data_IF_466123210947
#
_entry.id   IF_466123210947
#
_cell.length_a   1.000
_cell.length_b   1.000
_cell.length_c   1.000
_cell.angle_alpha   90.00
_cell.angle_beta   90.00
_cell.angle_gamma   90.00
#
_symmetry.space_group_name_H-M   'P 1'
#
loop_
_entity.id
_entity.type
_entity.pdbx_description
1 polymer ?
#
# COMPACT_ATOMS: atom_id res chain seq x y z
N UNK A 1 15.38 9.21 -36.97
CA UNK A 1 15.14 10.73 -35.46
C UNK A 1 13.28 10.24 -35.94
N UNK A 2 12.90 8.98 -34.96
CA UNK A 2 11.47 8.35 -34.56
C UNK A 2 11.33 7.44 -33.75
N UNK A 3 12.27 7.84 -32.22
CA UNK A 3 12.18 6.74 -31.60
C UNK A 3 12.27 7.34 -30.24
N UNK A 4 12.01 8.75 -29.49
CA UNK A 4 12.58 8.85 -28.46
C UNK A 4 11.06 9.56 -27.89
N UNK A 5 9.99 9.89 -27.75
CA UNK A 5 8.43 10.09 -27.53
C UNK A 5 7.87 8.87 -27.00
N UNK A 6 8.35 8.13 -26.34
CA UNK A 6 7.83 6.93 -25.06
C UNK A 6 7.97 6.70 -24.23
N UNK A 7 8.32 8.06 -23.64
CA UNK A 7 9.46 7.81 -21.92
C UNK A 7 8.32 8.46 -21.19
N UNK A 8 7.38 9.64 -21.71
CA UNK A 8 6.84 10.63 -21.05
C UNK A 8 4.84 10.65 -21.04
N UNK A 9 4.43 9.31 -20.58
CA UNK A 9 2.98 9.52 -20.52
C UNK A 9 2.33 8.46 -20.00
N UNK A 10 2.96 8.61 -18.39
CA UNK A 10 2.24 7.89 -17.22
C UNK A 10 2.09 9.19 -16.11
N UNK A 11 1.81 10.37 -16.52
CA UNK A 11 1.45 11.45 -15.25
C UNK A 11 0.14 12.10 -16.02
N UNK A 12 -1.09 11.33 -16.42
CA UNK A 12 -2.29 11.96 -16.62
C UNK A 12 -3.39 10.59 -15.62
N UNK A 13 -3.66 10.63 -14.35
CA UNK A 13 -4.84 10.83 -13.53
C UNK A 13 -4.61 11.23 -12.40
N UNK A 14 -6.08 11.74 -12.25
CA UNK A 14 -6.45 12.39 -10.78
C UNK A 14 -5.69 13.79 -10.22
N UNK A 15 -6.17 14.79 -11.08
CA UNK A 15 -6.59 15.96 -9.93
C UNK A 15 -8.02 15.73 -10.09
N UNK A 16 -8.44 15.33 -9.05
CA UNK A 16 -9.93 15.18 -8.41
C UNK A 16 -9.68 16.30 -7.46
N UNK A 17 -10.13 17.52 -7.60
CA UNK A 17 -10.07 18.58 -6.28
C UNK A 17 -10.45 17.87 -5.17
N UNK A 18 -9.76 17.08 -4.06
CA UNK A 18 -10.25 17.00 -2.42
C UNK A 18 -10.75 18.55 -2.34
N UNK A 19 -12.24 18.27 -2.29
CA UNK A 19 -12.83 18.98 -1.22
C UNK A 19 -12.74 19.68 -0.57
N UNK A 20 -12.07 20.66 -0.20
CA UNK A 20 -11.17 21.25 1.09
C UNK A 20 -11.67 21.31 2.07
N UNK A 21 -12.39 20.53 2.91
CA UNK A 21 -12.69 20.76 4.27
C UNK A 21 -11.53 21.75 4.89
N UNK A 22 -11.66 22.91 5.51
CA UNK A 22 -11.00 24.21 6.07
C UNK A 22 -11.27 23.21 7.46
N UNK A 23 -9.97 22.62 7.67
CA UNK A 23 -9.95 22.73 9.30
C UNK A 23 -8.63 23.68 9.44
N UNK A 24 -9.39 24.39 10.54
CA UNK A 24 -8.72 25.72 11.34
C UNK A 24 -7.61 24.99 12.31
N UNK A 25 -6.87 24.58 11.36
CA UNK A 25 -5.25 24.39 12.13
C UNK A 25 -4.46 23.70 11.28
N UNK A 26 -4.05 24.38 10.78
CA UNK A 26 -2.32 23.79 9.45
C UNK A 26 -1.36 22.66 10.06
N UNK A 27 -2.08 21.23 9.72
CA UNK A 27 -1.68 19.92 10.58
C UNK A 27 0.18 20.07 9.96
N UNK A 28 0.88 19.97 10.99
CA UNK A 28 2.05 19.76 10.78
C UNK A 28 2.41 18.56 9.19
N UNK A 29 1.36 17.71 9.19
CA UNK A 29 1.30 16.47 8.31
C UNK A 29 1.39 17.44 6.83
N UNK A 30 0.38 19.06 6.99
CA UNK A 30 0.07 19.19 5.55
C UNK A 30 1.31 20.50 5.58
N UNK A 31 2.08 20.57 6.53
CA UNK A 31 3.32 21.23 6.06
C UNK A 31 4.33 20.63 5.27
N UNK A 32 4.14 19.23 6.11
CA UNK A 32 5.42 18.07 5.54
C UNK A 32 4.96 17.94 3.90
N UNK A 33 3.99 17.98 3.62
CA UNK A 33 3.09 17.57 2.48
C UNK A 33 3.46 18.58 1.39
N UNK A 34 3.25 20.42 1.56
CA UNK A 34 3.96 21.04 1.04
C UNK A 34 5.78 21.44 0.63
N UNK A 35 6.27 20.84 2.00
CA UNK A 35 7.26 20.77 1.80
C UNK A 35 8.15 19.72 1.31
N UNK A 36 7.77 18.36 0.92
CA UNK A 36 8.03 17.30 -0.20
C UNK A 36 7.53 17.48 -1.33
N UNK A 37 6.53 18.54 -1.10
CA UNK A 37 6.07 18.69 -2.89
C UNK A 37 7.05 19.62 -3.89
N UNK A 38 7.36 20.32 -2.70
CA UNK A 38 8.44 21.75 -3.34
C UNK A 38 9.65 21.54 -3.42
N UNK A 39 10.44 20.35 -2.54
CA UNK A 39 11.52 19.14 -3.22
C UNK A 39 11.98 18.62 -4.28
N UNK A 40 10.32 17.44 -4.47
CA UNK A 40 10.16 16.74 -5.64
C UNK A 40 10.03 18.08 -6.62
N UNK A 41 9.56 19.10 -6.89
CA UNK A 41 9.97 20.36 -8.17
C UNK A 41 11.38 20.76 -8.06
N UNK A 42 11.88 20.55 -7.43
CA UNK A 42 13.74 20.93 -7.19
C UNK A 42 13.95 20.16 -7.73
N UNK A 43 14.21 18.81 -7.52
CA UNK A 43 14.39 17.95 -8.10
C UNK A 43 14.52 17.68 -9.45
N UNK A 44 12.85 17.64 -9.81
CA UNK A 44 12.61 17.61 -11.13
C UNK A 44 13.42 18.83 -12.04
N UNK A 45 13.83 20.06 -12.19
CA UNK A 45 14.47 20.70 -12.51
C UNK A 45 16.16 20.58 -12.55
N UNK A 46 16.56 19.61 -12.08
CA UNK A 46 18.28 19.02 -11.55
C UNK A 46 18.88 18.32 -13.06
N UNK A 47 19.73 17.83 -12.84
CA UNK A 47 20.41 17.03 -13.99
C UNK A 47 19.68 16.02 -13.87
N UNK A 48 20.31 14.74 -14.80
CA UNK A 48 19.40 13.24 -14.55
C UNK A 48 20.56 12.61 -14.56
N UNK A 49 20.96 12.50 -12.73
CA UNK A 49 21.54 11.15 -12.44
C UNK A 49 20.72 9.79 -11.93
N UNK A 50 21.25 8.80 -11.36
CA UNK A 50 20.45 8.09 -10.91
C UNK A 50 20.43 8.47 -9.72
N UNK A 51 21.45 8.79 -9.00
CA UNK A 51 20.75 9.31 -7.70
C UNK A 51 19.71 10.25 -7.37
N UNK A 52 19.59 11.35 -8.49
CA UNK A 52 18.54 11.92 -8.67
C UNK A 52 16.97 11.19 -8.65
N UNK A 53 17.06 10.34 -9.22
CA UNK A 53 16.12 9.23 -9.65
C UNK A 53 15.60 8.70 -8.16
N UNK A 54 16.51 8.27 -7.72
CA UNK A 54 16.18 7.43 -6.34
C UNK A 54 15.65 8.23 -5.15
N UNK A 55 16.60 9.49 -5.25
CA UNK A 55 15.99 10.49 -4.37
C UNK A 55 14.82 11.20 -4.74
N UNK A 56 13.47 10.97 -5.89
CA UNK A 56 12.99 11.99 -6.41
C UNK A 56 11.97 10.79 -5.99
N UNK A 57 12.06 9.14 -6.31
CA UNK A 57 11.39 8.14 -5.59
C UNK A 57 11.20 8.53 -4.57
N UNK A 58 12.13 8.16 -3.43
CA UNK A 58 11.78 8.30 -2.41
C UNK A 58 10.99 9.25 -1.74
N UNK A 59 10.90 10.60 -2.06
CA UNK A 59 10.25 11.94 -2.10
C UNK A 59 8.89 11.50 -2.44
N UNK A 60 8.63 10.58 -3.36
CA UNK A 60 7.49 10.58 -3.93
C UNK A 60 6.62 9.28 -2.85
N UNK A 61 7.45 8.56 -2.78
CA UNK A 61 7.13 7.42 -1.76
C UNK A 61 6.69 7.90 -0.11
N UNK A 62 7.73 8.53 0.43
CA UNK A 62 7.46 9.39 1.45
C UNK A 62 6.27 10.11 1.63
N UNK A 63 5.71 11.24 0.30
CA UNK A 63 4.53 11.63 0.51
C UNK A 63 3.26 11.01 0.30
N UNK A 64 3.71 9.74 -0.70
CA UNK A 64 2.47 8.69 -0.95
C UNK A 64 2.04 8.05 0.84
N UNK A 65 3.40 7.47 1.39
CA UNK A 65 2.86 7.54 2.60
C UNK A 65 1.88 7.98 3.80
N UNK A 66 2.55 9.65 3.75
CA UNK A 66 1.51 10.51 4.24
C UNK A 66 0.20 10.81 4.01
N UNK A 67 -0.10 10.57 2.58
CA UNK A 67 -1.35 10.41 1.79
C UNK A 67 -2.03 9.31 2.33
N UNK A 68 -1.22 7.79 2.60
CA UNK A 68 -2.12 6.84 2.93
C UNK A 68 -2.88 6.75 4.64
N UNK A 69 -1.89 7.83 4.86
CA UNK A 69 -1.60 7.62 6.81
C UNK A 69 -2.86 8.86 6.92
N UNK A 70 -3.07 9.90 6.30
CA UNK A 70 -4.29 10.90 6.49
C UNK A 70 -5.29 10.00 5.96
N UNK A 71 -5.57 9.30 5.14
CA UNK A 71 -6.27 8.15 4.57
C UNK A 71 -7.30 7.60 5.72
N UNK A 72 -6.41 6.90 6.24
CA UNK A 72 -6.69 5.84 7.05
C UNK A 72 -7.12 6.69 8.49
N UNK A 73 -6.81 8.17 8.82
CA UNK A 73 -7.53 9.05 9.90
C UNK A 73 -9.05 9.39 9.25
N UNK A 74 -9.39 9.27 8.13
CA UNK A 74 -10.33 9.77 7.24
C UNK A 74 -11.44 9.00 7.81
N UNK A 75 -10.88 7.27 7.06
CA UNK A 75 -11.85 6.10 7.21
C UNK A 75 -12.08 6.12 8.58
N UNK A 76 -10.86 6.62 9.83
CA UNK A 76 -10.98 5.83 11.08
C UNK A 76 -12.31 6.83 11.89
N UNK A 77 -12.23 8.42 11.39
CA UNK A 77 -13.38 9.51 11.97
C UNK A 77 -14.99 8.78 10.74
N UNK A 78 -14.93 8.74 9.54
CA UNK A 78 -16.03 8.06 8.67
C UNK A 78 -17.08 6.98 10.00
N UNK A 79 -15.97 5.94 10.37
CA UNK A 79 -16.42 4.53 10.86
C UNK A 79 -16.62 5.31 12.18
N UNK A 80 -16.78 6.03 12.93
CA UNK A 80 -17.59 6.32 14.43
C UNK A 80 -18.42 7.28 13.85
N UNK A 81 -18.55 8.39 12.81
CA UNK A 81 -19.74 8.80 12.23
C UNK A 81 -20.88 7.75 12.01
N UNK A 82 -20.15 6.68 11.35
CA UNK A 82 -21.22 5.47 10.73
C UNK A 82 -21.97 4.51 12.11
N UNK A 83 -20.86 4.57 13.08
CA UNK A 83 -21.59 3.86 14.21
C UNK A 83 -22.58 4.84 15.39
N UNK A 84 -21.95 6.11 15.46
CA UNK A 84 -22.89 6.92 16.13
C UNK A 84 -24.03 6.79 15.40
N UNK A 85 -24.63 6.53 14.02
CA UNK A 85 -26.34 6.72 13.22
C UNK A 85 -26.42 5.96 13.35
N UNK A 86 -25.51 4.78 13.51
CA UNK A 86 -26.02 3.53 13.46
C UNK A 86 -27.07 3.16 14.70
N UNK A 87 -26.15 3.63 16.06
CA UNK A 87 -27.11 3.78 17.38
C UNK A 87 -28.38 4.46 17.23
N UNK A 88 -28.25 5.80 17.14
CA UNK A 88 -29.07 6.56 16.58
C UNK A 88 -30.61 6.34 15.75
N UNK A 89 -30.24 5.27 14.83
CA UNK A 89 -31.19 4.92 14.14
C UNK A 89 -31.92 4.00 14.22
N UNK A 90 -31.08 2.94 15.09
CA UNK A 90 -31.90 2.02 16.41
C UNK A 90 -32.90 2.53 17.37
N UNK A 91 -32.39 3.74 18.23
CA UNK A 91 -32.93 4.15 19.11
C UNK A 91 -34.90 5.01 17.98
N UNK A 92 -34.56 5.83 16.92
CA UNK A 92 -35.54 6.38 16.16
C UNK A 92 -36.14 4.72 16.19
N UNK A 93 -35.81 3.56 16.00
CA UNK A 93 -36.50 2.47 15.26
C UNK A 93 -37.52 2.14 16.37
N UNK A 94 -36.94 2.18 17.37
CA UNK A 94 -37.94 1.91 18.78
C UNK A 94 -38.82 2.87 18.97
N UNK A 95 -38.61 4.28 18.86
CA UNK A 95 -39.81 5.29 18.90
C UNK A 95 -40.28 5.08 17.93
N UNK A 96 -39.82 4.74 16.81
CA UNK A 96 -41.51 4.87 15.50
C UNK A 96 -42.20 3.47 15.71
N UNK A 97 -41.46 2.67 16.02
CA UNK A 97 -42.42 1.18 16.54
C UNK A 97 -43.41 1.33 17.31
N UNK A 98 -43.26 2.07 18.73
CA UNK A 98 -43.79 2.38 19.68
C UNK A 98 -44.81 3.57 19.25
N UNK A 99 -44.67 4.77 18.56
CA UNK A 99 -45.42 5.37 18.12
C UNK A 99 -46.42 5.05 16.46
N UNK A 100 -46.27 4.36 16.18
CA UNK A 100 -47.02 3.22 15.44
C UNK A 100 -47.82 2.46 15.94
N UNK A 101 -47.45 1.95 17.01
CA UNK A 101 -48.75 0.75 17.76
C UNK A 101 -49.10 1.19 18.85
N UNK A 102 -48.99 3.05 19.22
CA UNK A 102 -50.01 3.38 19.57
C UNK A 102 -51.11 4.28 18.35
N UNK A 103 -50.50 4.71 17.28
CA UNK A 103 -51.09 5.13 16.53
C UNK A 103 -52.65 4.18 16.03
N UNK A 104 -51.68 2.77 15.82
CA UNK A 104 -52.82 1.81 15.14
C UNK A 104 -53.66 1.61 16.42
N UNK A 105 -53.69 1.55 17.42
CA UNK A 105 -54.45 1.31 19.01
C UNK A 105 -55.55 2.26 18.83
N UNK A 106 -55.01 3.52 18.23
CA UNK A 106 -56.16 4.83 18.86
C UNK A 106 -56.73 5.30 17.15
N UNK A 107 -56.64 4.54 15.91
CA UNK A 107 -57.36 4.87 14.89
C UNK A 107 -58.76 4.30 14.78
N UNK A 108 -59.25 3.01 15.29
CA UNK A 108 -60.17 2.65 15.72
C UNK A 108 -61.21 3.34 16.91
N UNK A 109 -60.55 3.64 17.64
CA UNK A 109 -60.80 4.05 19.04
C UNK A 109 -61.70 5.93 18.38
N UNK A 110 -60.88 6.73 17.55
CA UNK A 110 -60.97 7.48 16.97
C UNK A 110 -62.51 7.43 16.00
N UNK A 111 -62.29 6.20 15.21
CA UNK A 111 -62.95 6.27 14.28
C UNK A 111 -64.78 5.39 15.17
N UNK A 112 -64.77 4.82 15.81
CA UNK A 112 -65.88 4.56 16.98
C UNK A 112 -66.24 5.67 17.41
N UNK A 113 -65.47 6.84 17.69
CA UNK A 113 -66.11 7.83 18.54
C UNK A 113 -66.53 9.02 17.23
N UNK A 114 -65.91 9.20 16.04
CA UNK A 114 -66.64 9.58 14.86
C UNK A 114 -68.31 9.63 14.45
N UNK A 115 -68.78 8.25 14.85
CA UNK A 115 -70.06 7.39 14.75
C UNK A 115 -70.82 8.11 15.68
N UNK A 116 -70.31 8.60 17.25
CA UNK A 116 -71.19 9.64 17.89
C UNK A 116 -71.67 10.86 17.63
N UNK A 117 -72.80 11.23 17.12
CA UNK A 117 -73.15 12.54 16.45
C UNK A 117 -72.79 13.62 17.62
N UNK A 118 -72.18 14.73 17.39
CA UNK A 118 -72.15 15.78 18.56
C UNK A 118 -73.13 16.20 19.31
N UNK A 119 -74.58 16.04 18.90
CA UNK A 119 -75.39 16.23 18.83
C UNK A 119 -76.25 15.13 20.11
N UNK A 120 -75.95 13.91 20.06
CA UNK A 120 -75.73 12.96 20.89
C UNK A 120 -74.98 13.34 22.53
N UNK A 121 -73.69 13.88 22.39
CA UNK A 121 -72.75 14.17 23.30
C UNK A 121 -74.06 15.23 24.57
N UNK A 122 -74.62 16.10 23.44
CA UNK A 122 -75.65 16.85 24.36
C UNK A 122 -76.89 16.69 24.63
N UNK A 123 -77.20 15.52 23.83
CA UNK A 123 -78.54 14.92 24.84
C UNK A 123 -78.14 13.72 25.89
N UNK A 124 -77.31 13.26 25.64
CA UNK A 124 -76.83 12.60 26.62
C UNK A 124 -76.18 12.88 28.31
N UNK A 125 -75.78 14.65 28.10
CA UNK A 125 -75.31 14.52 29.55
C UNK A 125 -75.84 15.29 30.40
N UNK A 126 -75.25 15.35 31.59
CA UNK A 126 -76.71 15.56 32.98
C UNK A 126 -77.33 17.12 33.22
N UNK A 127 -76.22 18.34 32.60
CA UNK A 127 -75.98 18.93 33.08
C UNK A 127 -75.42 20.17 31.86
N UNK A 128 -75.14 21.42 32.03
CA UNK A 128 -74.58 22.38 31.19
C UNK A 128 -72.95 22.23 31.43
N UNK A 129 -72.00 22.10 32.91
CA UNK A 129 -71.34 21.84 33.40
C UNK A 129 -70.33 20.09 32.52
N UNK A 130 -71.18 19.12 33.23
CA UNK A 130 -70.85 18.14 31.95
C UNK A 130 -70.66 18.02 30.84
N UNK A 131 -71.76 18.62 30.25
CA UNK A 131 -71.43 19.05 28.37
C UNK A 131 -70.45 19.41 27.91
N UNK A 132 -69.75 20.47 28.65
CA UNK A 132 -68.62 21.65 28.66
C UNK A 132 -67.34 20.75 28.85
N UNK A 133 -67.52 19.95 29.86
CA UNK A 133 -66.16 19.33 30.13
C UNK A 133 -66.31 18.16 29.12
N UNK A 134 -67.14 17.17 28.93
CA UNK A 134 -67.05 16.42 27.47
C UNK A 134 -66.47 16.70 26.35
N UNK A 135 -67.04 18.05 26.06
CA UNK A 135 -66.45 18.81 24.84
C UNK A 135 -64.95 19.55 24.91
N UNK A 136 -64.73 19.42 26.04
CA UNK A 136 -62.73 19.95 26.49
C UNK A 136 -62.54 18.32 25.93
N UNK A 137 -62.33 17.76 27.09
CA UNK A 137 -61.92 16.32 27.34
C UNK A 137 -61.87 15.54 25.56
N UNK A 138 -62.74 16.14 24.79
CA UNK A 138 -62.91 15.38 22.92
C UNK A 138 -61.89 15.87 22.22
N UNK A 139 -62.09 17.80 22.43
CA UNK A 139 -61.04 18.41 21.67
C UNK A 139 -59.51 17.83 22.23
N UNK A 140 -59.54 17.96 23.88
CA UNK A 140 -57.82 17.20 24.08
C UNK A 140 -57.81 16.12 23.46
N UNK A 141 -58.23 15.38 23.36
CA UNK A 141 -58.28 13.99 22.38
C UNK A 141 -57.56 14.03 21.22
N UNK A 142 -58.68 14.96 20.28
CA UNK A 142 -58.38 15.22 19.33
C UNK A 142 -56.96 16.30 18.65
N UNK A 143 -56.87 17.06 19.81
CA UNK A 143 -55.63 17.81 19.74
C UNK A 143 -54.25 16.59 19.98
N UNK A 144 -54.28 15.42 21.15
CA UNK A 144 -53.07 14.76 21.13
C UNK A 144 -53.28 13.91 20.21
N UNK A 145 -54.07 12.94 19.76
CA UNK A 145 -54.14 11.91 18.48
C UNK A 145 -53.65 13.25 16.89
N UNK A 146 -53.53 14.28 16.56
CA UNK A 146 -53.19 15.29 15.71
C UNK A 146 -51.71 15.39 15.96
N UNK A 147 -51.20 15.84 17.28
CA UNK A 147 -49.99 15.71 17.90
C UNK A 147 -48.80 14.18 17.82
N UNK A 148 -49.91 13.36 18.04
CA UNK A 148 -48.92 11.61 17.54
C UNK A 148 -48.94 11.81 16.28
N UNK A 149 -49.56 11.77 15.45
CA UNK A 149 -49.38 11.85 14.20
C UNK A 149 -48.20 12.55 13.59
N UNK A 150 -48.36 14.01 13.92
CA UNK A 150 -47.25 15.08 13.23
C UNK A 150 -45.65 14.35 14.09
N UNK A 151 -45.91 13.92 15.15
CA UNK A 151 -44.66 13.16 16.07
C UNK A 151 -44.18 12.02 15.33
N UNK A 152 -45.49 11.14 15.22
CA UNK A 152 -44.65 9.57 14.14
C UNK A 152 -44.35 10.17 12.63
N UNK A 153 -45.08 11.37 12.17
CA UNK A 153 -44.22 11.27 10.59
C UNK A 153 -42.63 11.96 11.03
N UNK A 154 -42.66 13.29 12.16
CA UNK A 154 -41.59 13.50 12.34
C UNK A 154 -40.35 12.44 12.41
N UNK A 155 -40.53 11.43 12.90
CA UNK A 155 -39.68 10.30 13.50
C UNK A 155 -39.20 10.03 12.49
N UNK A 156 -40.45 9.29 11.53
CA UNK A 156 -40.24 8.96 9.73
C UNK A 156 -39.41 9.11 8.95
N UNK A 157 -39.35 10.46 8.86
CA UNK A 157 -38.77 11.27 8.07
C UNK A 157 -37.25 11.85 8.80
N UNK A 158 -36.85 11.85 10.12
CA UNK A 158 -35.70 11.57 10.56
C UNK A 158 -34.83 10.74 10.41
N UNK A 159 -35.83 9.49 11.11
CA UNK A 159 -35.67 7.95 10.42
C UNK A 159 -34.45 8.00 9.38
N UNK A 160 -35.23 8.36 8.31
CA UNK A 160 -35.12 8.14 6.57
C UNK A 160 -34.26 8.94 6.35
N UNK A 161 -33.74 10.01 6.77
CA UNK A 161 -32.77 10.72 6.55
C UNK A 161 -31.79 10.57 7.08
N UNK A 162 -31.33 9.54 8.32
CA UNK A 162 -30.44 9.33 8.82
C UNK A 162 -29.60 8.12 8.46
N UNK A 163 -30.58 7.26 7.82
CA UNK A 163 -30.38 5.91 6.67
C UNK A 163 -29.85 6.67 5.80
N UNK A 164 -30.19 7.55 5.35
CA UNK A 164 -29.64 8.08 3.91
C UNK A 164 -28.24 8.78 4.02
N UNK A 165 -28.09 9.65 4.88
CA UNK A 165 -26.87 10.02 5.49
C UNK A 165 -26.10 8.52 5.75
N UNK A 166 -26.26 7.56 6.87
CA UNK A 166 -25.39 6.47 6.74
C UNK A 166 -24.82 6.02 5.86
N UNK A 167 -25.70 5.98 4.31
CA UNK A 167 -25.77 5.21 3.77
C UNK A 167 -24.65 5.52 2.39
N UNK A 168 -24.82 6.82 2.45
CA UNK A 168 -24.15 7.86 1.61
C UNK A 168 -22.38 7.88 2.21
N UNK A 169 -22.04 7.91 3.80
CA UNK A 169 -21.12 7.93 4.92
C UNK A 169 -20.36 6.53 4.29
N UNK A 170 -21.07 5.40 4.35
CA UNK A 170 -20.48 4.24 4.18
C UNK A 170 -20.28 3.93 2.53
N UNK A 171 -20.60 4.86 1.38
CA UNK A 171 -19.96 4.93 0.05
C UNK A 171 -19.00 5.38 0.26
N UNK A 172 -18.71 6.81 0.73
CA UNK A 172 -17.66 7.44 1.23
C UNK A 172 -16.41 6.34 1.59
N UNK A 173 -16.86 5.79 2.76
CA UNK A 173 -16.07 5.01 2.97
C UNK A 173 -15.12 3.57 2.70
N UNK A 174 -16.12 3.05 1.57
CA UNK A 174 -15.75 2.17 0.96
C UNK A 174 -14.74 2.84 -0.36
N UNK A 175 -15.46 4.40 -0.71
CA UNK A 175 -14.23 4.35 -1.63
C UNK A 175 -12.43 4.72 -1.09
N UNK A 176 -13.00 5.91 -0.18
CA UNK A 176 -11.45 6.10 0.31
C UNK A 176 -10.83 4.51 0.59
N UNK A 177 -11.51 3.47 1.20
CA UNK A 177 -11.04 1.93 1.37
C UNK A 177 -10.14 1.48 -0.23
N UNK A 178 -10.82 1.86 -1.31
CA UNK A 178 -9.99 1.59 -2.20
C UNK A 178 -9.15 2.31 -2.57
N UNK A 179 -9.44 3.72 -2.63
CA UNK A 179 -8.53 4.57 -3.37
C UNK A 179 -6.95 4.27 -2.08
N UNK A 180 -7.32 4.15 -0.60
CA UNK A 180 -6.26 3.42 0.13
C UNK A 180 -5.46 2.12 -0.70
N UNK A 181 -6.10 1.48 -1.22
CA UNK A 181 -5.72 -0.28 -1.92
C UNK A 181 -4.79 0.34 -3.33
N UNK A 182 -4.91 1.42 -3.22
CA UNK A 182 -4.55 1.97 -4.84
C UNK A 182 -3.14 2.53 -4.35
N UNK A 183 -2.83 3.47 -3.90
CA UNK A 183 -2.17 4.18 -3.17
C UNK A 183 -0.89 3.20 -2.56
N UNK A 184 -1.25 2.32 -1.87
CA UNK A 184 -0.49 1.53 -1.17
C UNK A 184 0.42 0.26 -2.71
N UNK A 185 -0.66 0.00 -3.28
CA UNK A 185 0.00 -0.84 -4.15
C UNK A 185 0.94 0.19 -4.56
N UNK A 186 0.94 1.27 -5.07
CA UNK A 186 1.34 2.05 -6.50
C UNK A 186 2.76 2.63 -5.51
N UNK A 187 2.79 2.77 -4.11
CA UNK A 187 3.71 2.51 -3.03
C UNK A 187 4.67 1.22 -2.93
N UNK A 188 4.53 0.29 -2.79
CA UNK A 188 5.22 -0.79 -2.48
C UNK A 188 5.92 -0.98 -4.05
N UNK A 189 4.95 -0.55 -5.33
CA UNK A 189 5.61 -0.76 -7.03
C UNK A 189 6.99 0.76 -6.54
N UNK A 190 6.56 1.59 -6.89
CA UNK A 190 7.55 2.74 -6.65
C UNK A 190 8.58 2.27 -5.06
N UNK A 191 8.88 1.87 -4.39
CA UNK A 191 9.69 1.16 -3.12
C UNK A 191 10.60 0.06 -3.92
N UNK A 192 10.04 -0.70 -4.74
CA UNK A 192 10.68 -1.94 -5.25
C UNK A 192 11.55 -1.15 -6.37
N UNK A 193 11.21 -0.54 -7.16
CA UNK A 193 11.81 0.32 -7.97
C UNK A 193 12.99 0.98 -7.37
N UNK A 194 12.59 1.90 -6.99
CA UNK A 194 13.96 2.76 -5.64
C UNK A 194 14.97 1.54 -5.03
N UNK A 195 14.66 0.43 -4.75
CA UNK A 195 15.24 -0.29 -4.49
C UNK A 195 16.09 -0.76 -5.71
N UNK A 196 16.01 -1.33 -6.56
CA UNK A 196 16.55 -1.85 -7.66
C UNK A 196 17.71 -1.02 -8.07
N UNK A 197 17.13 0.18 -8.39
CA UNK A 197 17.91 1.96 -8.86
C UNK A 197 18.88 1.63 -7.79
N UNK A 198 19.03 1.63 -7.05
CA UNK A 198 19.65 2.13 -5.53
C UNK A 198 21.02 0.72 -5.60
N UNK A 199 20.84 -0.71 -5.77
CA UNK A 199 21.34 -1.49 -6.14
C UNK A 199 22.42 -1.62 -7.08
N UNK A 200 21.66 -0.33 -8.61
CA UNK A 200 22.42 -0.76 -9.66
C UNK A 200 23.73 0.66 -9.46
N UNK A 201 22.96 1.70 -8.67
CA UNK A 201 23.64 2.46 -8.67
C UNK A 201 25.10 2.10 -7.35
N UNK A 202 25.06 1.24 -6.84
CA UNK A 202 25.69 0.80 -5.78
C UNK A 202 26.86 -0.20 -6.75
N UNK A 203 26.43 -0.99 -7.73
CA UNK A 203 27.44 -1.54 -8.60
C UNK A 203 28.40 -0.49 -9.67
N UNK A 204 27.65 0.08 -9.93
CA UNK A 204 27.96 0.97 -10.50
C UNK A 204 29.32 2.06 -10.40
N UNK A 205 29.24 1.95 -8.51
CA UNK A 205 30.21 3.10 -8.09
C UNK A 205 31.14 2.16 -7.52
N UNK A 206 30.82 0.90 -7.27
CA UNK A 206 31.65 -0.37 -6.85
C UNK A 206 32.87 -0.63 -7.48
N UNK A 207 32.39 -0.58 -9.30
CA UNK A 207 33.57 -0.25 -10.15
C UNK A 207 34.70 0.81 -10.60
N UNK A 208 34.14 1.94 -9.75
CA UNK A 208 34.98 3.13 -9.74
C UNK A 208 35.83 3.24 -8.06
N UNK A 209 34.60 3.16 -7.26
CA UNK A 209 35.38 3.10 -5.84
C UNK A 209 36.43 1.95 -5.47
N UNK A 210 35.92 0.78 -6.00
CA UNK A 210 36.78 -0.62 -5.81
C UNK A 210 38.16 -0.52 -5.50
N UNK A 211 38.36 -1.00 -3.67
CA UNK A 211 39.45 -1.43 -3.60
C UNK A 211 39.94 -2.85 -3.72
N UNK A 212 41.51 -3.09 -4.75
CA UNK A 212 42.00 -4.36 -5.04
C UNK A 212 42.34 -4.68 -3.64
N UNK A 213 41.72 -6.21 -3.51
CA UNK A 213 42.15 -6.67 -2.42
C UNK A 213 43.43 -8.00 -3.07
N UNK A 214 43.63 -8.62 -3.91
CA UNK A 214 44.14 -9.37 -4.45
C UNK A 214 44.04 -9.84 -5.64
N UNK A 215 45.15 -11.18 -5.46
CA UNK A 215 44.87 -12.36 -6.86
C UNK A 215 44.00 -13.63 -5.60
N UNK A 216 42.71 -14.47 -6.11
CA UNK A 216 42.26 -15.12 -5.68
C UNK A 216 42.52 -16.26 -6.46
N UNK A 217 42.57 -17.59 -6.05
CA UNK A 217 41.97 -18.84 -6.83
C UNK A 217 40.60 -19.81 -6.82
N UNK A 218 40.01 -20.14 -7.39
CA UNK A 218 39.43 -21.07 -7.95
C UNK A 218 39.35 -21.88 -6.53
N UNK A 219 37.61 -21.60 -5.19
CA UNK A 219 37.55 -22.62 -4.31
C UNK A 219 37.59 -21.17 -2.78
N UNK A 220 38.79 -20.48 -3.26
CA UNK A 220 38.91 -19.71 -2.50
C UNK A 220 38.17 -19.04 -1.73
N UNK A 221 38.27 -18.65 -0.57
CA UNK A 221 37.04 -18.04 0.53
C UNK A 221 36.93 -16.35 0.20
N UNK A 222 36.54 -15.90 -0.84
CA UNK A 222 36.23 -14.33 -0.88
C UNK A 222 34.99 -13.53 -0.40
N UNK A 223 34.06 -14.23 0.92
CA UNK A 223 33.32 -12.98 1.37
C UNK A 223 32.29 -14.29 2.06
N UNK A 224 31.56 -13.59 3.13
CA UNK A 224 30.58 -14.43 3.27
C UNK A 224 28.75 -13.37 2.95
N UNK A 225 27.68 -14.77 2.83
CA UNK A 225 26.60 -13.75 2.50
C UNK A 225 26.05 -13.34 3.98
N UNK A 226 25.54 -12.16 3.65
CA UNK A 226 24.83 -11.03 4.30
C UNK A 226 23.56 -10.65 4.20
N UNK A 227 23.23 -9.62 4.59
CA UNK A 227 22.08 -8.74 4.10
C UNK A 227 22.45 -7.05 4.41
N UNK A 228 23.57 -6.76 3.83
CA UNK A 228 24.25 -5.69 3.85
C UNK A 228 23.40 -4.78 2.94
N UNK A 229 23.27 -3.37 3.25
CA UNK A 229 21.90 -2.69 2.28
C UNK A 229 20.83 -2.79 3.07
N UNK A 230 20.36 -3.89 3.94
CA UNK A 230 18.88 -3.75 5.09
C UNK A 230 18.72 -3.27 5.45
N UNK A 231 17.18 -2.75 5.65
CA UNK A 231 16.85 -1.75 7.05
C UNK A 231 15.55 -2.60 6.87
N UNK A 232 14.76 -1.87 8.29
CA UNK A 232 13.47 -2.07 8.64
C UNK A 232 12.43 -1.26 7.72
N UNK A 233 13.05 -0.08 7.39
CA UNK A 233 11.96 0.89 6.44
C UNK A 233 12.37 0.09 4.99
N UNK A 234 11.52 -0.20 4.72
CA UNK A 234 11.71 -0.83 2.62
C UNK A 234 11.87 0.24 1.76
N UNK A 235 11.37 1.67 2.01
CA UNK A 235 11.88 3.01 1.72
C UNK A 235 13.55 3.16 1.62
N UNK A 236 14.22 2.80 2.63
CA UNK A 236 15.66 2.81 3.14
C UNK A 236 15.97 1.71 2.90
N UNK A 237 15.71 0.12 2.51
CA UNK A 237 16.74 -0.76 2.06
C UNK A 237 17.14 -0.91 0.96
N UNK A 238 18.39 -1.71 0.46
CA UNK A 238 18.26 -1.89 -0.92
C UNK A 238 18.56 -3.29 -1.03
N UNK A 239 18.06 -4.24 -0.07
CA UNK A 239 18.19 -6.14 -0.09
C UNK A 239 16.74 -5.88 0.74
N UNK A 240 16.57 -7.49 0.04
CA UNK A 240 15.12 -7.72 0.20
C UNK A 240 15.41 -9.09 1.35
N UNK A 241 16.92 -9.39 2.11
CA UNK A 241 16.81 -10.05 2.84
C UNK A 241 18.08 -11.34 3.18
N UNK A 242 18.68 -11.80 3.75
CA UNK A 242 19.67 -12.47 3.53
C UNK A 242 19.64 -13.47 2.98
N UNK A 243 20.51 -12.96 1.54
CA UNK A 243 20.84 -14.08 0.52
C UNK A 243 21.74 -13.29 -0.69
N UNK A 244 22.49 -14.60 -1.33
CA UNK A 244 23.63 -13.79 -2.45
C UNK A 244 22.72 -13.73 -3.82
N UNK A 245 23.26 -12.47 -4.06
CA UNK A 245 22.89 -11.90 -5.57
C UNK A 245 24.07 -12.03 -6.41
N UNK A 246 24.52 -13.10 -7.63
CA UNK A 246 25.02 -13.19 -8.33
C UNK A 246 25.10 -12.97 -9.66
N UNK A 247 25.81 -11.98 -10.08
CA UNK A 247 25.72 -11.66 -11.25
C UNK A 247 27.37 -11.99 -12.02
N UNK A 248 27.20 -11.76 -13.70
CA UNK A 248 28.21 -11.76 -14.16
C UNK A 248 27.79 -11.07 -15.26
N UNK A 249 29.02 -10.02 -15.08
CA UNK A 249 29.08 -9.46 -16.36
C UNK A 249 30.46 -9.49 -17.82
N UNK A 250 30.11 -9.33 -18.97
CA UNK A 250 31.07 -9.50 -20.13
C UNK A 250 31.06 -7.93 -20.63
N UNK A 251 32.06 -7.66 -20.94
CA UNK A 251 32.42 -6.19 -21.40
C UNK A 251 31.36 -4.80 -20.73
N UNK A 252 30.80 -5.46 -19.61
CA UNK A 252 29.69 -4.35 -18.94
C UNK A 252 28.09 -5.11 -19.05
N UNK A 253 28.09 -5.73 -20.31
CA UNK A 253 26.66 -6.42 -20.31
C UNK A 253 26.25 -7.54 -19.41
N UNK A 254 25.44 -7.59 -18.79
CA UNK A 254 24.62 -8.52 -18.44
C UNK A 254 25.28 -9.86 -18.84
N UNK A 255 25.49 -11.30 -18.71
CA UNK A 255 25.39 -12.43 -19.06
C UNK A 255 24.42 -13.46 -18.13
N UNK A 256 23.78 -14.35 -18.55
CA UNK A 256 23.12 -15.51 -18.14
C UNK A 256 24.42 -16.49 -17.02
N UNK A 257 24.19 -16.34 -15.92
CA UNK A 257 25.45 -16.72 -14.84
C UNK A 257 25.55 -18.46 -15.25
N UNK A 258 24.40 -19.29 -15.65
CA UNK A 258 24.31 -20.56 -16.20
C UNK A 258 25.36 -20.98 -17.02
N UNK A 259 25.82 -20.14 -18.43
CA UNK A 259 26.69 -20.77 -19.26
C UNK A 259 28.23 -20.46 -18.30
N UNK A 260 28.32 -19.97 -17.64
CA UNK A 260 29.64 -20.08 -16.92
C UNK A 260 29.70 -20.83 -15.77
N UNK A 261 28.64 -21.09 -14.50
CA UNK A 261 28.65 -22.39 -13.64
C UNK A 261 28.46 -23.97 -14.25
N UNK A 262 29.24 -24.65 -13.63
CA UNK A 262 29.25 -26.02 -14.04
C UNK A 262 27.42 -26.59 -13.89
N UNK A 263 27.41 -28.09 -14.45
CA UNK A 263 26.15 -28.53 -14.16
C UNK A 263 25.88 -28.75 -12.64
N UNK A 264 24.76 -27.90 -12.18
CA UNK A 264 24.27 -28.87 -11.07
C UNK A 264 22.50 -28.54 -10.34
N UNK A 265 22.53 -29.87 -9.21
CA UNK A 265 20.93 -29.96 -9.49
C UNK A 265 20.73 -28.96 -8.18
N UNK A 266 20.07 -28.07 -8.32
CA UNK A 266 19.90 -27.15 -7.02
C UNK A 266 18.56 -27.04 -6.79
N UNK A 267 17.64 -26.67 -5.53
CA UNK A 267 16.41 -26.66 -5.78
C UNK A 267 15.90 -24.88 -5.74
N UNK A 268 14.85 -24.91 -7.28
CA UNK A 268 14.80 -23.54 -7.35
C UNK A 268 13.39 -23.42 -6.78
N UNK A 269 13.17 -22.59 -6.06
CA UNK A 269 11.77 -21.58 -4.88
C UNK A 269 11.51 -20.38 -5.72
N UNK A 270 11.67 -20.30 -7.00
CA UNK A 270 10.85 -19.32 -7.78
C UNK A 270 9.50 -18.63 -7.64
N UNK A 271 8.91 -19.94 -8.34
CA UNK A 271 7.81 -20.20 -8.72
C UNK A 271 6.92 -20.99 -7.32
N UNK A 272 7.40 -22.25 -7.01
CA UNK A 272 6.43 -22.41 -6.20
C UNK A 272 7.67 -23.02 -4.68
N UNK A 273 6.61 -22.46 -3.60
CA UNK A 273 7.70 -22.56 -2.04
C UNK A 273 8.23 -23.55 -1.57
N UNK A 274 7.65 -24.86 -2.02
CA UNK A 274 8.13 -26.19 -1.60
C UNK A 274 9.52 -26.73 -2.36
N UNK A 275 9.89 -25.91 -3.48
CA UNK A 275 10.57 -25.78 -4.05
C UNK A 275 11.13 -26.92 -5.05
N UNK A 276 11.28 -27.11 -6.55
CA UNK A 276 11.90 -27.74 -7.64
C UNK A 276 13.01 -28.45 -7.62
N UNK A 277 13.53 -29.54 -7.81
CA UNK A 277 14.86 -30.26 -8.30
C UNK A 277 15.10 -29.46 -9.85
N UNK A 278 16.10 -28.43 -9.95
CA UNK A 278 16.78 -28.25 -11.57
C UNK A 278 17.87 -28.41 -11.42
N UNK A 279 18.16 -28.81 -12.64
CA UNK A 279 19.57 -28.68 -13.09
C UNK A 279 19.77 -28.00 -14.16
N UNK A 280 20.53 -26.85 -13.54
CA UNK A 280 21.68 -25.99 -14.36
C UNK A 280 23.07 -25.65 -14.49
N UNK A 281 23.31 -25.13 -15.47
CA UNK A 281 24.75 -24.68 -15.27
C UNK A 281 25.08 -25.88 -16.65
N UNK A 282 26.22 -25.18 -18.02
CA UNK A 282 26.59 -25.35 -18.86
C UNK A 282 28.16 -25.22 -19.29
N UNK A 283 28.50 -24.52 -18.10
CA UNK A 283 29.94 -24.05 -17.85
C UNK A 283 31.36 -25.31 -17.39
N UNK A 284 31.85 -23.89 -16.58
CA UNK A 284 32.97 -24.84 -15.95
C UNK A 284 33.27 -24.60 -14.41
N UNK A 285 32.84 -23.12 -14.58
CA UNK A 285 33.14 -22.52 -13.00
C UNK A 285 32.06 -23.39 -12.04
N UNK A 286 33.42 -22.84 -10.45
CA UNK A 286 32.34 -23.79 -9.53
C UNK A 286 31.01 -22.45 -9.25
N UNK A 287 30.40 -23.13 -8.13
CA UNK A 287 29.44 -22.45 -8.01
C UNK A 287 29.92 -21.42 -6.90
N UNK A 288 29.65 -20.47 -6.57
CA UNK A 288 29.90 -19.53 -5.29
C UNK A 288 29.79 -20.06 -4.42
N UNK A 289 28.31 -20.71 -4.23
CA UNK A 289 27.79 -21.26 -2.78
C UNK A 289 28.05 -23.10 -3.30
N UNK A 290 28.45 -23.97 -2.44
CA UNK A 290 28.43 -25.38 -2.09
C UNK A 290 27.66 -26.13 -1.65
N UNK A 291 27.11 -25.44 -0.53
CA UNK A 291 26.17 -26.61 -0.18
C UNK A 291 25.06 -26.42 -1.00
N UNK A 292 23.22 -26.99 -0.17
CA UNK A 292 22.06 -26.84 -0.99
C UNK A 292 21.98 -26.08 -1.18
N UNK A 293 22.13 -25.42 -2.18
CA UNK A 293 21.82 -23.64 -3.01
C UNK A 293 20.36 -24.19 -3.27
N UNK A 294 19.74 -23.00 -2.74
CA UNK A 294 18.15 -22.72 -2.96
C UNK A 294 18.19 -21.13 -3.64
N UNK A 295 17.42 -21.43 -4.91
CA UNK A 295 17.50 -20.41 -5.93
C UNK A 295 16.47 -19.92 -5.99
N UNK A 296 16.68 -18.44 -5.40
CA UNK A 296 14.99 -17.76 -4.93
C UNK A 296 14.41 -16.84 -6.26
N UNK A 297 15.34 -16.67 -7.70
CA UNK A 297 15.30 -15.74 -8.60
C UNK A 297 16.23 -16.27 -9.16
N UNK A 298 15.86 -16.16 -10.99
CA UNK A 298 16.67 -16.46 -12.04
C UNK A 298 16.83 -15.52 -12.54
N UNK A 299 18.34 -15.29 -13.66
CA UNK A 299 18.56 -14.63 -14.79
C UNK A 299 17.37 -14.15 -15.46
N UNK A 300 17.06 -13.35 -16.06
CA UNK A 300 16.19 -13.56 -16.95
C UNK A 300 14.68 -12.88 -16.62
N UNK A 301 13.86 -12.84 -17.48
CA UNK A 301 12.06 -12.61 -17.45
C UNK A 301 11.51 -13.47 -15.96
N UNK A 302 11.29 -12.92 -14.78
CA UNK A 302 10.68 -13.54 -13.51
C UNK A 302 9.82 -13.14 -13.15
N UNK A 303 8.71 -13.35 -12.25
CA UNK A 303 7.28 -13.01 -11.72
C UNK A 303 7.77 -11.37 -10.71
N UNK A 304 9.01 -11.13 -10.66
CA UNK A 304 9.54 -10.10 -9.96
C UNK A 304 10.74 -9.14 -10.87
N UNK A 305 10.26 -9.24 -12.26
CA UNK A 305 11.83 -8.59 -13.03
C UNK A 305 11.56 -7.44 -13.38
N UNK A 306 9.79 -7.62 -12.94
CA UNK A 306 9.31 -6.03 -13.71
C UNK A 306 9.80 -5.16 -12.99
N UNK A 307 10.31 -5.49 -12.05
CA UNK A 307 11.30 -4.08 -11.21
C UNK A 307 12.07 -3.06 -11.52
N UNK A 308 12.90 -3.81 -12.66
CA UNK A 308 14.46 -3.95 -13.23
C UNK A 308 14.10 -3.42 -14.96
N UNK A 309 13.54 -1.85 -14.63
CA UNK A 309 13.24 -1.37 -15.94
C UNK A 309 14.48 -0.74 -16.75
N UNK A 310 15.77 -1.01 -15.51
CA UNK A 310 16.81 -0.69 -16.49
C UNK A 310 17.73 -1.34 -17.14
N UNK A 311 17.04 -2.82 -17.21
CA UNK A 311 17.88 -4.21 -17.67
C UNK A 311 17.18 -4.22 -18.98
N UNK A 312 15.68 -3.63 -19.21
CA UNK A 312 15.29 -4.35 -19.73
C UNK A 312 14.22 -5.25 -19.10
N UNK A 313 13.65 -5.07 -17.96
CA UNK A 313 12.79 -5.83 -17.32
C UNK A 313 13.31 -7.42 -17.29
N UNK A 314 14.51 -7.55 -16.91
CA UNK A 314 15.17 -8.99 -16.66
C UNK A 314 16.11 -8.97 -15.00
N UNK A 315 15.87 -9.53 -14.65
CA UNK A 315 16.94 -9.85 -13.12
C UNK A 315 18.10 -10.28 -13.84
N UNK A 316 19.24 -9.83 -13.31
CA UNK A 316 21.00 -8.71 -14.01
C UNK A 316 21.59 -10.46 -13.51
N UNK A 317 21.17 -11.21 -12.69
CA UNK A 317 21.90 -12.11 -11.81
C UNK A 317 20.98 -13.68 -11.46
N UNK A 318 21.38 -13.84 -10.31
CA UNK A 318 20.70 -15.59 -9.53
C UNK A 318 20.80 -15.02 -8.03
N UNK A 319 19.46 -14.39 -7.63
CA UNK A 319 19.60 -14.52 -6.10
C UNK A 319 19.29 -16.20 -5.70
N UNK A 320 20.68 -16.59 -4.44
CA UNK A 320 20.59 -17.43 -3.89
C UNK A 320 20.86 -17.37 -2.66
N UNK A 321 20.62 -18.70 -1.79
CA UNK A 321 20.41 -18.78 -0.54
C UNK A 321 21.01 -20.06 -0.41
N UNK A 322 21.63 -20.67 0.77
CA UNK A 322 22.34 -22.12 1.28
C UNK A 322 22.28 -21.99 2.86
N UNK A 323 22.86 -23.03 2.91
CA UNK A 323 22.85 -23.76 4.65
C UNK A 323 24.08 -23.21 4.79
N UNK A 324 24.86 -23.06 4.19
CA UNK A 324 26.47 -21.99 4.28
C UNK A 324 26.67 -20.85 4.15
N UNK A 325 27.16 -19.69 4.59
CA UNK A 325 27.31 -18.19 4.51
C UNK A 325 28.62 -18.59 3.20
N UNK A 326 29.15 -19.40 3.49
CA UNK A 326 30.55 -18.95 2.77
C UNK A 326 30.53 -18.84 1.16
N UNK A 327 30.68 -17.84 0.68
CA UNK A 327 31.40 -17.77 -0.74
C UNK A 327 32.53 -17.62 -1.16
N UNK A 328 32.64 -18.76 -2.10
CA UNK A 328 33.93 -18.75 -2.76
C UNK A 328 34.28 -18.22 -4.28
N UNK A 329 35.07 -18.08 -4.32
CA UNK A 329 35.80 -17.71 -6.15
C UNK A 329 35.34 -18.70 -7.08
N UNK A 330 33.98 -18.40 -8.16
CA UNK A 330 33.92 -19.46 -9.15
C UNK A 330 34.69 -19.72 -9.93
N UNK A 331 35.72 -18.77 -10.26
CA UNK A 331 37.31 -19.02 -11.17
C UNK A 331 38.33 -18.11 -10.20
N UNK A 332 39.03 -18.01 -11.20
CA UNK A 332 40.77 -17.54 -10.88
C UNK A 332 40.67 -16.44 -11.42
N UNK A 333 40.99 -15.31 -10.62
CA UNK A 333 41.47 -13.88 -10.95
C UNK A 333 41.88 -12.82 -10.21
N UNK A 334 41.08 -11.68 -10.11
CA UNK A 334 41.53 -10.34 -9.08
C UNK A 334 40.39 -10.06 -8.50
N UNK A 335 40.28 -9.81 -6.66
CA UNK A 335 39.45 -9.53 -5.97
C UNK A 335 39.40 -8.11 -5.64
N UNK A 336 38.13 -7.44 -5.90
CA UNK A 336 37.62 -6.33 -5.37
C UNK A 336 36.93 -6.01 -4.60
N UNK A 337 36.93 -5.18 -3.57
CA UNK A 337 35.58 -4.76 -2.14
C UNK A 337 35.82 -3.18 -2.37
N UNK A 338 34.18 -3.09 -2.52
CA UNK A 338 33.55 -2.30 -2.13
C UNK A 338 32.35 -2.23 -1.13
N UNK A 339 32.74 -0.97 -0.23
CA UNK A 339 31.19 -0.54 0.73
C UNK A 339 31.12 0.45 0.01
N UNK A 340 29.45 1.12 0.27
CA UNK A 340 28.84 2.27 -0.40
C UNK A 340 27.90 2.29 0.22
N UNK A 341 27.12 4.02 0.32
CA UNK A 341 25.33 4.14 0.92
C UNK A 341 24.63 3.59 -0.58
N UNK A 342 23.24 2.62 0.03
CA UNK A 342 22.35 2.43 -0.72
C UNK A 342 21.04 2.82 0.03
N UNK A 343 20.37 3.17 -1.30
CA UNK A 343 19.13 3.88 -0.24
C UNK A 343 19.34 4.84 0.25
N UNK A 344 20.12 5.80 0.29
CA UNK A 344 20.37 7.23 1.11
C UNK A 344 20.78 6.79 2.31
N UNK A 345 20.91 5.59 2.84
CA UNK A 345 21.04 5.32 4.25
C UNK A 345 21.58 4.30 5.22
N UNK A 346 22.03 2.70 4.44
CA UNK A 346 22.35 1.49 4.36
C UNK A 346 23.71 1.66 3.88
N UNK A 347 24.28 0.83 4.07
CA UNK A 347 25.34 0.27 3.82
C UNK A 347 25.39 -0.53 3.04
N UNK A 348 25.55 -1.02 1.50
CA UNK A 348 25.76 -2.34 0.96
C UNK A 348 27.19 -2.43 0.49
N UNK A 349 27.97 -3.92 1.13
CA UNK A 349 28.78 -4.13 0.88
C UNK A 349 28.55 -5.59 -0.67
N UNK A 350 29.73 -5.03 -1.58
CA UNK A 350 29.85 -5.72 -2.93
C UNK A 350 31.19 -6.83 -2.92
N UNK A 351 31.25 -7.48 -3.03
CA UNK A 351 33.13 -8.13 -3.86
C UNK A 351 32.50 -7.84 -5.21
N UNK A 352 33.28 -8.04 -6.05
CA UNK A 352 33.91 -8.25 -7.60
C UNK A 352 35.46 -9.14 -8.06
N UNK A 353 34.84 -10.00 -8.47
CA UNK A 353 36.43 -10.31 -9.35
C UNK A 353 36.62 -10.40 -10.69
N UNK A 354 37.81 -9.65 -10.84
CA UNK A 354 37.84 -9.57 -12.30
C UNK A 354 38.39 -10.54 -13.48
N UNK A 355 37.79 -11.44 -13.94
CA UNK A 355 38.57 -12.63 -14.37
C UNK A 355 39.25 -12.49 -15.75
N UNK A 356 39.74 -11.70 -16.23
CA UNK A 356 39.90 -11.54 -17.46
C UNK A 356 39.23 -11.68 -18.73
N UNK A 357 39.46 -10.92 -19.65
CA UNK A 357 38.66 -10.90 -21.35
C UNK A 357 37.17 -10.24 -20.66
N UNK A 358 37.63 -9.36 -20.36
CA UNK A 358 36.31 -8.08 -19.72
C UNK A 358 34.88 -9.18 -18.71
N UNK A 359 35.55 -10.21 -18.23
CA UNK A 359 34.47 -11.23 -17.56
C UNK A 359 34.81 -10.82 -16.17
N UNK A 360 33.78 -10.43 -15.56
CA UNK A 360 33.46 -9.95 -13.88
C UNK A 360 32.34 -10.33 -13.44
N UNK A 361 32.69 -11.16 -12.19
CA UNK A 361 31.38 -11.64 -11.49
C UNK A 361 31.51 -10.75 -10.27
N UNK A 362 30.12 -10.51 -9.45
CA UNK A 362 29.39 -9.61 -8.55
C UNK A 362 28.74 -10.44 -7.59
N UNK A 363 29.18 -9.75 -6.28
CA UNK A 363 28.41 -10.26 -5.18
C UNK A 363 27.88 -9.43 -3.88
N UNK A 364 26.72 -9.54 -4.28
CA UNK A 364 26.39 -8.41 -3.35
C UNK A 364 25.68 -9.22 -2.18
N UNK A 365 25.37 -7.92 -1.23
CA UNK A 365 24.94 -8.35 -0.02
C UNK A 365 25.74 -8.80 1.10
N UNK A 366 27.06 -8.90 0.55
CA UNK A 366 28.25 -9.74 1.46
C UNK A 366 28.49 -9.33 2.93
N UNK A 367 29.24 -9.74 3.82
CA UNK A 367 29.85 -9.05 4.67
C UNK A 367 31.35 -8.89 4.74
#
# INVERSE_FOLDING_TARGET
MKSIVYVFLIIILLFYPLTSIKADDVSPVDQKIEELKTKISELQNQENSLSKQISLLNSNIELTTLRIDTIKLAIGKLSKEIDELAEEIGRLEVLLTKRLELMLHRIPETYKRQVTPAFGILLFSSDVSDFISRMKYLNRVQEEDAQLLLQLKATQNNFGERKETREKKKTQQETLKKQQEEEQSEAVYQSLLAQALAEKNAIDRARIEGVKVGPVKKGDVIALVGNTGWNPDPNKSCSTGKHLHFEIQKNGSWIDPAGYLSSKTILDVQDVASGVNWTVGSGSWDWPLQDSIRLTQHFGKTPYSWRYPYSGYIHTGFDMVSSSDTIRAPADGTLYSSSGLCAGSTIIKIKYIEHGDGITSFYLHVQ
#
